data_IF_629860113590
#
_entry.id   IF_629860113590
#
_cell.length_a   1.000
_cell.length_b   1.000
_cell.length_c   1.000
_cell.angle_alpha   90.00
_cell.angle_beta   90.00
_cell.angle_gamma   90.00
#
_symmetry.space_group_name_H-M   'P 1'
#
loop_
_entity.id
_entity.type
_entity.pdbx_description
1 polymer ?
#
# COMPACT_ATOMS: atom_id res chain seq x y z
N UNK A 1 16.22 -39.62 -10.69
CA UNK A 1 14.68 -40.05 -10.70
C UNK A 1 13.47 -39.67 -9.90
N UNK A 2 13.95 -39.51 -8.57
CA UNK A 2 12.46 -38.87 -7.75
C UNK A 2 12.93 -37.00 -7.79
N UNK A 3 14.20 -36.30 -8.01
CA UNK A 3 14.37 -35.16 -7.68
C UNK A 3 14.16 -34.64 -9.11
N UNK A 4 14.46 -35.53 -10.36
CA UNK A 4 13.47 -34.99 -11.65
C UNK A 4 12.04 -34.51 -11.71
N UNK A 5 11.48 -35.46 -10.86
CA UNK A 5 10.00 -35.24 -10.92
C UNK A 5 9.41 -34.15 -10.24
N UNK A 6 10.62 -33.59 -8.86
CA UNK A 6 9.78 -32.56 -8.05
C UNK A 6 9.96 -31.00 -9.01
N UNK A 7 11.15 -31.08 -9.96
CA UNK A 7 11.48 -29.99 -10.85
C UNK A 7 10.68 -30.24 -12.30
N UNK A 8 9.62 -31.12 -12.26
CA UNK A 8 8.54 -31.13 -13.87
C UNK A 8 7.76 -30.02 -13.63
N UNK A 9 7.94 -29.57 -14.67
CA UNK A 9 7.16 -28.65 -15.15
C UNK A 9 5.43 -28.81 -14.77
N UNK A 10 5.08 -29.91 -15.16
CA UNK A 10 3.84 -30.51 -14.18
C UNK A 10 3.56 -30.23 -12.84
N UNK A 11 4.53 -31.11 -11.67
CA UNK A 11 4.82 -30.33 -10.11
C UNK A 11 4.84 -28.63 -10.39
N UNK A 12 5.34 -28.08 -10.64
CA UNK A 12 5.52 -26.63 -10.57
C UNK A 12 3.81 -26.18 -10.95
N UNK A 13 3.71 -26.67 -12.13
CA UNK A 13 1.78 -25.83 -12.40
C UNK A 13 0.89 -26.56 -11.03
N UNK A 14 0.72 -27.65 -10.56
CA UNK A 14 0.00 -28.11 -9.53
C UNK A 14 0.07 -27.32 -8.29
N UNK A 15 1.64 -27.48 -8.23
CA UNK A 15 1.83 -26.54 -6.64
C UNK A 15 1.30 -24.63 -6.96
N UNK A 16 1.80 -24.06 -8.14
CA UNK A 16 1.35 -23.10 -8.30
C UNK A 16 -0.54 -22.69 -8.03
N UNK A 17 -1.20 -23.80 -8.72
CA UNK A 17 -2.24 -23.95 -9.01
C UNK A 17 -3.03 -23.90 -7.34
N UNK A 18 -2.53 -25.28 -6.77
CA UNK A 18 -2.67 -25.30 -4.96
C UNK A 18 -2.33 -23.83 -4.33
N UNK A 19 -1.96 -22.98 -4.45
CA UNK A 19 -1.10 -21.80 -3.73
C UNK A 19 -2.40 -20.58 -4.13
N UNK A 20 -2.82 -20.58 -5.56
CA UNK A 20 -3.94 -19.75 -6.08
C UNK A 20 -5.17 -20.20 -5.19
N UNK A 21 -5.55 -21.39 -5.09
CA UNK A 21 -6.32 -22.19 -4.67
C UNK A 21 -6.12 -21.32 -2.98
N UNK A 22 -5.39 -21.96 -2.23
CA UNK A 22 -4.95 -21.39 -0.61
C UNK A 22 -5.22 -19.39 -0.47
N UNK A 23 -5.19 -18.85 -1.89
CA UNK A 23 -5.17 -17.55 -1.11
C UNK A 23 -6.64 -17.14 -1.83
N UNK A 24 -7.38 -17.79 -2.14
CA UNK A 24 -8.34 -17.59 -3.29
C UNK A 24 -9.37 -17.68 -1.50
N UNK A 25 -9.54 -19.13 -1.01
CA UNK A 25 -10.32 -19.48 -0.04
C UNK A 25 -9.96 -18.78 1.00
N UNK A 26 -8.79 -18.36 1.57
CA UNK A 26 -8.36 -17.54 2.25
C UNK A 26 -8.96 -16.55 2.13
N UNK A 27 -9.36 -15.58 1.14
CA UNK A 27 -9.30 -14.57 1.00
C UNK A 27 -10.79 -14.39 1.50
N UNK A 28 -11.37 -15.08 0.27
CA UNK A 28 -13.29 -15.58 0.75
C UNK A 28 -13.56 -15.99 2.37
N UNK A 29 -12.63 -16.66 2.86
CA UNK A 29 -13.03 -16.66 4.13
C UNK A 29 -12.52 -15.79 5.35
N UNK A 30 -11.80 -14.88 5.03
CA UNK A 30 -11.64 -13.68 5.68
C UNK A 30 -12.65 -12.05 5.40
N UNK A 31 -13.26 -12.29 4.06
CA UNK A 31 -14.35 -11.77 3.62
C UNK A 31 -15.31 -11.63 4.34
N UNK A 32 -16.04 -12.91 4.81
CA UNK A 32 -17.00 -13.38 5.47
C UNK A 32 -16.86 -13.20 7.14
N UNK A 33 -15.19 -13.11 7.52
CA UNK A 33 -15.10 -13.47 9.38
C UNK A 33 -15.60 -11.81 9.29
N UNK A 34 -14.62 -11.19 8.37
CA UNK A 34 -14.95 -9.57 8.61
C UNK A 34 -16.22 -8.87 8.40
N UNK A 35 -17.00 -9.33 7.85
CA UNK A 35 -18.09 -8.96 7.76
C UNK A 35 -18.33 -8.17 5.90
N UNK A 36 -17.12 -8.07 5.68
CA UNK A 36 -16.91 -7.64 4.03
C UNK A 36 -18.33 -7.86 3.11
N UNK A 37 -18.19 -7.06 1.94
CA UNK A 37 -19.55 -7.17 0.74
C UNK A 37 -18.40 -7.23 0.00
N UNK A 38 -18.70 -8.31 -1.26
CA UNK A 38 -20.19 -9.05 -1.69
C UNK A 38 -19.50 -10.52 -1.02
N UNK A 39 -20.40 -10.65 0.10
CA UNK A 39 -19.67 -12.14 0.78
C UNK A 39 -19.95 -13.43 0.23
N UNK A 40 -19.63 -14.26 -0.21
CA UNK A 40 -19.12 -15.66 -0.91
C UNK A 40 -19.00 -16.61 0.34
N UNK A 41 -19.84 -16.93 1.45
CA UNK A 41 -19.41 -17.76 2.20
C UNK A 41 -18.39 -19.41 1.59
N UNK A 42 -17.76 -19.48 2.41
CA UNK A 42 -16.96 -20.93 1.67
C UNK A 42 -17.87 -22.32 2.05
N UNK A 43 -18.74 -23.34 1.43
CA UNK A 43 -18.72 -24.03 1.67
C UNK A 43 -18.06 -25.40 2.41
N UNK A 44 -19.17 -26.26 2.95
CA UNK A 44 -18.59 -26.98 3.96
C UNK A 44 -17.08 -27.77 3.20
N UNK A 45 -17.33 -28.54 2.34
CA UNK A 45 -16.38 -28.51 1.37
C UNK A 45 -14.89 -27.98 1.12
N UNK A 46 -15.10 -26.72 0.61
CA UNK A 46 -14.24 -25.74 0.70
C UNK A 46 -13.34 -25.40 1.97
N UNK A 47 -14.27 -25.15 3.02
CA UNK A 47 -13.53 -25.28 4.05
C UNK A 47 -12.80 -26.59 4.53
N UNK A 48 -13.20 -27.55 4.51
CA UNK A 48 -12.09 -28.81 4.63
C UNK A 48 -11.16 -28.78 3.77
N UNK A 49 -11.24 -28.19 2.16
CA UNK A 49 -10.03 -28.12 0.99
C UNK A 49 -9.39 -27.12 1.64
N UNK A 50 -9.62 -25.81 2.34
CA UNK A 50 -8.40 -24.78 3.14
C UNK A 50 -7.78 -25.55 4.26
N UNK A 51 -9.00 -26.31 4.98
CA UNK A 51 -8.42 -26.66 6.01
C UNK A 51 -6.68 -27.88 6.15
N UNK A 52 -7.37 -28.61 4.91
CA UNK A 52 -6.57 -29.60 3.89
C UNK A 52 -5.05 -28.99 3.72
N UNK A 53 -5.41 -27.69 2.84
CA UNK A 53 -4.20 -26.95 2.36
C UNK A 53 -3.58 -26.42 3.69
N UNK A 54 -4.08 -25.98 4.46
CA UNK A 54 -2.99 -25.27 5.61
C UNK A 54 -2.08 -26.28 6.23
N UNK A 55 -2.45 -27.99 6.40
CA UNK A 55 -1.64 -28.84 6.98
C UNK A 55 -0.61 -29.23 5.98
N UNK A 56 -0.70 -29.36 4.75
CA UNK A 56 0.02 -29.27 3.63
C UNK A 56 0.68 -28.63 3.36
N UNK A 57 0.78 -27.31 3.63
CA UNK A 57 2.11 -26.41 3.20
C UNK A 57 2.67 -26.21 4.64
N UNK A 58 4.27 -26.05 4.42
CA UNK A 58 5.53 -25.82 5.51
C UNK A 58 4.57 -24.43 6.05
N UNK A 59 4.85 -24.01 7.61
CA UNK A 59 4.49 -23.27 8.16
C UNK A 59 5.15 -21.58 7.58
N UNK A 60 6.26 -21.26 6.60
CA UNK A 60 6.72 -20.04 6.53
C UNK A 60 5.79 -20.08 5.11
N UNK A 61 5.32 -20.81 4.37
CA UNK A 61 4.89 -20.89 3.30
C UNK A 61 3.44 -20.35 3.11
N UNK A 62 2.80 -20.92 4.30
CA UNK A 62 1.30 -20.44 4.75
C UNK A 62 1.35 -19.46 4.91
N UNK A 63 2.33 -18.87 6.22
CA UNK A 63 2.33 -17.62 6.64
C UNK A 63 2.28 -16.18 5.01
N UNK A 64 3.68 -16.58 4.12
CA UNK A 64 3.43 -16.07 3.25
C UNK A 64 2.21 -16.05 2.09
N UNK A 65 1.75 -17.06 2.02
CA UNK A 65 0.39 -16.82 1.30
C UNK A 65 -0.81 -16.36 2.13
N UNK A 66 -0.86 -16.34 3.89
CA UNK A 66 -1.79 -16.08 3.96
C UNK A 66 -1.53 -14.29 4.15
N UNK A 67 -1.07 -13.95 4.13
CA UNK A 67 -0.39 -12.31 4.22
C UNK A 67 -0.60 -11.57 2.90
N UNK A 68 -0.75 -12.46 1.26
CA UNK A 68 -1.08 -12.11 0.33
C UNK A 68 -2.63 -12.20 0.59
N UNK A 69 -3.09 -12.64 0.97
CA UNK A 69 -4.61 -13.14 0.88
C UNK A 69 -5.10 -11.89 2.30
N UNK A 70 -4.16 -11.21 3.00
CA UNK A 70 -5.08 -10.23 4.22
C UNK A 70 -4.24 -9.16 3.42
N UNK A 71 -3.55 -9.33 2.23
CA UNK A 71 -3.22 -8.04 1.30
C UNK A 71 -4.16 -7.56 -0.51
N UNK A 72 -4.79 -8.78 -0.27
CA UNK A 72 -5.57 -9.04 -0.98
C UNK A 72 -7.62 -8.30 -0.93
N UNK A 73 -6.99 -8.89 0.68
CA UNK A 73 -8.36 -8.19 1.63
C UNK A 73 -7.98 -6.44 1.66
N UNK A 74 -6.79 -5.87 1.63
CA UNK A 74 -6.56 -4.23 2.25
C UNK A 74 -6.63 -3.97 0.57
N UNK A 75 -6.77 -4.82 -0.56
CA UNK A 75 -7.52 -3.87 -1.55
C UNK A 75 -9.30 -3.76 -2.24
N UNK A 76 -9.76 -4.55 -0.80
CA UNK A 76 -10.83 -4.42 -1.14
C UNK A 76 -11.30 -3.50 -0.58
N UNK A 77 -11.89 -2.33 -0.91
CA UNK A 77 -12.64 -0.89 -0.60
C UNK A 77 -13.38 -1.43 0.54
N UNK A 78 -12.76 -1.27 2.14
CA UNK A 78 -13.78 -1.11 2.84
C UNK A 78 -14.06 0.18 3.33
N UNK A 79 -15.30 0.41 3.67
CA UNK A 79 -15.47 1.33 5.02
C UNK A 79 -17.14 1.78 5.18
N UNK A 80 -17.38 2.06 6.40
CA UNK A 80 -17.91 2.98 7.00
C UNK A 80 -17.53 3.88 7.37
N UNK A 81 -17.38 4.97 6.67
CA UNK A 81 -17.29 6.46 7.21
C UNK A 81 -16.01 7.44 7.07
N UNK A 82 -16.07 8.35 5.84
CA UNK A 82 -15.36 9.89 6.04
C UNK A 82 -13.84 9.50 4.88
N UNK A 83 -13.64 10.24 4.21
CA UNK A 83 -11.72 10.50 3.71
C UNK A 83 -11.81 12.07 3.13
N UNK A 84 -10.00 11.84 3.71
CA UNK A 84 -9.61 12.99 3.26
C UNK A 84 -8.89 12.75 2.07
N UNK A 85 -8.25 13.45 1.00
CA UNK A 85 -8.20 13.82 -0.35
C UNK A 85 -6.81 12.42 -0.59
N UNK A 86 -6.34 12.24 0.51
CA UNK A 86 -4.98 11.09 0.04
C UNK A 86 -4.79 10.26 0.76
N UNK A 87 -5.55 9.96 2.03
CA UNK A 87 -5.42 8.40 2.62
C UNK A 87 -6.97 8.66 3.53
N UNK A 88 -7.66 7.50 3.52
CA UNK A 88 -9.03 7.45 3.96
C UNK A 88 -8.44 6.86 5.56
N UNK A 89 -9.12 8.12 6.17
CA UNK A 89 -9.15 8.33 7.83
C UNK A 89 -10.05 8.71 8.16
N UNK A 90 -11.05 7.89 8.58
CA UNK A 90 -12.32 8.01 9.08
C UNK A 90 -12.49 8.65 10.52
N UNK A 91 -13.31 9.96 9.83
CA UNK A 91 -13.35 11.00 10.89
C UNK A 91 -14.71 10.92 11.39
N UNK A 92 -14.89 11.04 12.59
CA UNK A 92 -16.50 10.90 12.96
C UNK A 92 -16.87 12.22 13.31
N UNK A 93 -18.05 12.98 13.23
CA UNK A 93 -18.57 14.08 13.57
C UNK A 93 -17.85 14.71 14.17
N UNK A 94 -17.67 14.44 15.46
CA UNK A 94 -16.58 15.37 16.26
C UNK A 94 -15.56 15.50 16.02
N UNK A 95 -14.08 14.70 15.30
CA UNK A 95 -13.24 14.31 14.68
C UNK A 95 -12.93 15.79 13.60
N UNK A 96 -14.37 15.26 13.10
CA UNK A 96 -14.27 16.55 11.50
C UNK A 96 -13.37 18.22 11.37
N UNK A 97 -13.90 18.42 12.63
CA UNK A 97 -13.08 19.89 13.06
C UNK A 97 -12.06 19.92 13.71
N UNK A 98 -11.33 18.82 14.08
CA UNK A 98 -10.41 18.81 15.37
C UNK A 98 -8.97 18.11 14.16
N UNK A 99 -7.95 18.38 14.66
CA UNK A 99 -6.58 17.89 13.96
C UNK A 99 -5.94 16.36 14.58
N UNK A 100 -6.77 14.97 14.36
CA UNK A 100 -6.48 14.26 15.26
C UNK A 100 -5.22 13.78 14.45
N UNK A 101 -4.43 12.49 15.65
CA UNK A 101 -3.28 12.32 15.19
C UNK A 101 -3.10 10.91 15.09
N UNK A 102 -2.90 9.95 14.05
CA UNK A 102 -3.21 8.45 14.45
C UNK A 102 -1.88 8.12 13.07
N UNK A 103 -1.24 6.94 14.23
CA UNK A 103 0.20 6.62 13.43
C UNK A 103 1.04 7.91 12.87
N UNK A 104 1.16 8.85 13.56
CA UNK A 104 2.23 9.78 12.97
C UNK A 104 1.82 10.45 11.51
N UNK A 105 0.03 10.13 11.49
CA UNK A 105 -0.56 11.32 10.05
C UNK A 105 -1.18 12.07 11.30
N UNK A 106 -0.71 13.85 10.85
CA UNK A 106 -2.24 14.39 11.36
C UNK A 106 -3.26 15.36 10.56
N UNK A 107 -4.31 14.93 10.68
CA UNK A 107 -4.95 15.53 9.76
C UNK A 107 -5.43 17.15 9.91
N UNK A 108 -5.24 17.53 8.68
CA UNK A 108 -5.27 19.32 8.91
C UNK A 108 -6.64 19.79 8.30
N UNK A 109 -7.01 20.42 9.34
CA UNK A 109 -8.77 21.06 9.25
C UNK A 109 -8.59 21.94 8.05
N UNK A 110 -7.23 22.43 7.59
CA UNK A 110 -7.23 23.33 6.29
C UNK A 110 -7.86 22.57 4.77
N UNK A 111 -7.63 21.14 4.59
CA UNK A 111 -7.73 20.73 3.58
C UNK A 111 -9.25 20.40 3.33
N UNK A 112 -9.16 20.20 1.67
CA UNK A 112 -10.88 20.03 1.26
C UNK A 112 -10.86 18.55 1.59
N UNK A 113 -12.59 18.38 2.37
CA UNK A 113 -12.61 17.01 2.89
C UNK A 113 -14.14 16.89 1.96
N UNK A 114 -14.20 15.63 1.89
CA UNK A 114 -14.84 14.73 1.15
C UNK A 114 -16.46 13.56 1.95
N UNK A 115 -17.46 14.27 2.48
CA UNK A 115 -17.98 12.88 2.59
C UNK A 115 -18.93 12.03 1.44
N UNK A 116 -18.44 10.98 1.87
CA UNK A 116 -18.88 9.70 1.24
C UNK A 116 -19.56 8.81 1.75
N UNK A 117 -21.37 7.91 1.27
CA UNK A 117 -21.78 6.97 2.11
C UNK A 117 -21.52 6.04 1.64
N UNK A 118 -21.11 5.89 0.17
CA UNK A 118 -20.58 4.42 -0.16
C UNK A 118 -19.24 4.55 -0.85
N UNK A 119 -18.78 3.10 -0.69
CA UNK A 119 -17.41 2.87 -0.79
C UNK A 119 -17.70 3.48 -2.81
N UNK A 120 -16.43 4.33 -2.39
CA UNK A 120 -15.61 4.71 -3.88
C UNK A 120 -14.75 3.74 -4.55
N UNK A 121 -15.00 3.17 -5.91
CA UNK A 121 -14.00 2.56 -6.75
C UNK A 121 -12.61 3.52 -7.15
N UNK A 122 -11.77 3.17 -7.27
CA UNK A 122 -10.12 3.87 -7.44
C UNK A 122 -10.75 4.71 -8.88
N UNK A 123 -11.65 4.48 -10.08
CA UNK A 123 -11.75 4.93 -11.12
C UNK A 123 -13.18 6.32 -10.89
N UNK A 124 -14.15 6.03 -9.94
CA UNK A 124 -14.87 7.05 -9.61
C UNK A 124 -14.32 8.13 -8.32
N UNK A 125 -13.73 7.37 -7.43
CA UNK A 125 -12.69 8.45 -6.69
C UNK A 125 -12.42 9.57 -7.52
N UNK A 126 -11.55 9.29 -8.24
CA UNK A 126 -10.44 10.51 -9.00
C UNK A 126 -11.63 11.56 -9.79
N UNK A 127 -12.85 10.82 -10.00
CA UNK A 127 -14.25 12.12 -10.89
C UNK A 127 -14.47 12.76 -9.25
N UNK A 128 -14.89 12.09 -8.48
CA UNK A 128 -15.41 12.84 -7.23
C UNK A 128 -14.47 13.91 -6.52
N UNK A 129 -13.20 13.53 -6.47
CA UNK A 129 -12.00 14.73 -6.12
C UNK A 129 -12.10 15.48 -7.28
N UNK A 130 -11.82 15.91 -8.39
CA UNK A 130 -11.84 16.71 -9.40
C UNK A 130 -13.03 17.42 -9.44
N UNK A 131 -14.30 16.67 -9.39
CA UNK A 131 -15.94 17.26 -9.24
C UNK A 131 -16.11 18.54 -8.01
N UNK A 132 -15.31 17.87 -6.70
CA UNK A 132 -15.37 18.36 -5.25
C UNK A 132 -14.41 19.79 -5.31
N UNK A 133 -13.06 19.61 -6.41
CA UNK A 133 -12.91 21.11 -6.50
C UNK A 133 -13.33 21.76 -7.25
N UNK A 134 -13.82 21.72 -8.28
CA UNK A 134 -14.31 22.41 -9.07
C UNK A 134 -15.77 23.03 -8.17
N UNK A 135 -16.45 22.34 -7.49
CA UNK A 135 -17.88 22.21 -6.35
C UNK A 135 -17.18 23.75 -5.34
N UNK A 136 -16.33 23.25 -5.06
CA UNK A 136 -15.63 24.05 -3.87
C UNK A 136 -15.25 25.51 -4.24
N UNK A 137 -14.71 25.90 -5.54
CA UNK A 137 -14.25 26.87 -5.94
C UNK A 137 -15.40 27.95 -6.40
N UNK A 138 -16.40 27.27 -7.22
CA UNK A 138 -18.03 27.28 -7.55
C UNK A 138 -18.35 28.04 -6.10
N UNK A 139 -18.52 27.75 -5.27
CA UNK A 139 -19.09 27.51 -4.51
C UNK A 139 -18.57 29.07 -3.29
N UNK A 140 -17.26 28.85 -3.34
CA UNK A 140 -16.51 29.99 -2.88
C UNK A 140 -16.64 31.18 -3.32
N UNK A 141 -17.02 31.13 -4.58
CA UNK A 141 -16.94 32.53 -5.12
C UNK A 141 -18.56 33.15 -5.19
N UNK A 142 -19.89 32.23 -4.73
CA UNK A 142 -20.86 32.27 -4.66
C UNK A 142 -21.17 33.09 -3.28
N UNK A 143 -20.33 32.52 -2.42
CA UNK A 143 -20.21 32.88 -0.78
C UNK A 143 -19.89 34.41 -1.04
N UNK A 144 -18.52 34.92 -2.08
CA UNK A 144 -17.85 36.03 -2.00
C UNK A 144 -18.83 37.07 -2.28
N UNK A 145 -19.64 36.77 -3.73
CA UNK A 145 -20.87 37.54 -3.72
C UNK A 145 -21.94 38.02 -2.99
N UNK A 146 -22.35 36.86 -2.52
CA UNK A 146 -23.48 36.91 -1.47
C UNK A 146 -22.61 37.93 -0.06
N UNK A 147 -21.45 37.98 0.41
CA UNK A 147 -20.69 38.84 1.57
C UNK A 147 -20.25 39.91 1.04
N UNK A 148 -20.25 40.05 -0.03
CA UNK A 148 -20.09 41.89 -0.82
C UNK A 148 -20.83 42.22 -0.68
N UNK A 149 -22.17 41.59 -1.02
CA UNK A 149 -23.59 42.28 -1.01
C UNK A 149 -23.96 42.31 -0.27
N UNK A 150 -24.01 41.91 0.97
CA UNK A 150 -24.32 42.40 2.68
C UNK A 150 -23.78 43.24 2.94
N UNK A 151 -22.22 43.64 2.90
CA UNK A 151 -21.47 44.89 3.37
C UNK A 151 -21.54 45.97 2.68
N UNK A 152 -22.09 46.08 1.73
CA UNK A 152 -22.64 47.31 0.52
C UNK A 152 -24.30 47.30 0.34
N UNK A 153 -25.20 47.39 1.72
CA UNK A 153 -26.89 47.28 1.39
C UNK A 153 -26.98 48.71 0.80
N UNK A 154 -27.50 48.24 -0.51
CA UNK A 154 -27.53 49.76 -1.59
C UNK A 154 -28.85 50.40 -0.62
N UNK A 155 -28.43 51.56 -0.27
CA UNK A 155 -29.76 52.28 0.52
C UNK A 155 -30.86 52.27 0.36
N UNK A 156 -30.94 52.37 -0.91
CA UNK A 156 -32.00 52.28 -1.98
C UNK A 156 -32.29 51.44 -2.80
N UNK A 157 -32.76 50.35 -2.02
CA UNK A 157 -33.02 49.48 -2.93
C UNK A 157 -34.14 49.40 -1.97
N UNK A 158 -35.89 49.17 -2.68
CA UNK A 158 -36.98 48.81 -2.29
C UNK A 158 -37.19 47.79 -1.90
N UNK A 159 -37.79 47.51 -0.66
CA UNK A 159 -37.81 46.31 0.13
C UNK A 159 -38.61 45.06 -0.48
N UNK A 160 -39.27 45.61 -1.35
CA UNK A 160 -40.31 44.32 -2.42
C UNK A 160 -39.26 43.27 -3.30
N UNK A 161 -38.16 43.67 -3.38
CA UNK A 161 -37.35 43.33 -4.55
C UNK A 161 -36.37 42.06 -4.62
N UNK A 162 -36.02 42.07 -3.21
CA UNK A 162 -34.63 41.07 -2.85
C UNK A 162 -34.65 40.26 -3.35
N UNK A 163 -34.36 39.70 -4.59
CA UNK A 163 -34.01 39.11 -5.67
C UNK A 163 -32.95 37.95 -5.56
N UNK A 164 -32.14 38.24 -4.80
CA UNK A 164 -30.90 37.66 -4.36
C UNK A 164 -30.55 36.62 -4.72
N UNK A 165 -29.35 35.78 -4.93
CA UNK A 165 -29.37 34.48 -4.73
C UNK A 165 -29.57 33.76 -3.27
N UNK A 166 -30.92 32.89 -2.85
CA UNK A 166 -30.47 32.75 -1.57
C UNK A 166 -29.99 31.18 -1.50
N UNK A 167 -28.70 30.90 -0.49
CA UNK A 167 -28.64 29.57 -0.51
C UNK A 167 -29.08 29.10 0.79
N UNK A 168 -29.53 28.14 0.20
CA UNK A 168 -30.93 27.20 0.82
C UNK A 168 -30.45 25.90 1.42
N UNK A 169 -30.84 25.35 2.33
CA UNK A 169 -30.81 23.86 2.81
C UNK A 169 -32.19 22.87 1.80
N UNK A 170 -30.95 21.85 1.33
CA UNK A 170 -31.71 21.27 0.07
C UNK A 170 -33.14 20.28 0.98
N UNK A 171 -32.61 20.28 2.41
CA UNK A 171 -33.45 19.45 3.65
C UNK A 171 -34.37 20.22 4.57
N UNK A 172 -34.16 20.88 5.00
CA UNK A 172 -34.93 22.54 5.73
C UNK A 172 -35.51 23.62 5.35
N UNK A 173 -34.92 23.80 3.84
CA UNK A 173 -35.29 25.15 3.59
C UNK A 173 -34.46 26.25 4.29
N UNK A 174 -33.72 26.15 5.45
CA UNK A 174 -33.46 27.20 6.08
C UNK A 174 -32.44 27.83 5.17
N UNK A 175 -32.04 29.15 5.23
CA UNK A 175 -30.93 29.87 4.67
C UNK A 175 -29.07 28.70 5.43
N UNK A 176 -28.30 28.57 4.68
CA UNK A 176 -27.34 27.76 5.06
C UNK A 176 -26.58 28.75 5.51
N UNK A 177 -25.49 28.47 6.51
CA UNK A 177 -24.43 29.07 7.17
C UNK A 177 -22.84 28.21 7.16
N UNK A 178 -22.34 28.75 6.77
CA UNK A 178 -20.69 28.24 6.91
C UNK A 178 -20.21 27.75 8.25
N UNK A 179 -19.69 26.48 8.56
CA UNK A 179 -19.59 25.40 7.46
C UNK A 179 -20.48 24.88 6.91
N UNK A 180 -20.57 24.14 6.09
CA UNK A 180 -22.14 23.64 5.44
C UNK A 180 -21.26 22.62 4.70
N UNK A 181 -22.37 21.53 4.22
CA UNK A 181 -22.24 20.65 3.19
C UNK A 181 -22.37 21.33 1.81
N UNK A 182 -22.06 20.82 0.36
CA UNK A 182 -22.44 20.98 -0.80
C UNK A 182 -22.08 19.23 -1.28
N UNK A 183 -23.30 19.25 -2.36
CA UNK A 183 -23.08 18.23 -3.35
C UNK A 183 -22.42 18.11 -4.48
N UNK A 184 -21.56 16.93 -4.83
CA UNK A 184 -20.65 17.17 -5.41
C UNK A 184 -21.55 16.46 -7.08
N UNK A 185 -22.59 16.26 -6.91
CA UNK A 185 -23.12 15.52 -8.08
C UNK A 185 -24.04 16.12 -8.77
N UNK A 186 -24.75 17.32 -7.91
CA UNK A 186 -25.96 17.59 -8.08
C UNK A 186 -25.70 18.97 -9.37
N UNK A 187 -26.68 19.08 -10.31
CA UNK A 187 -26.22 20.49 -11.14
C UNK A 187 -26.51 21.37 -10.55
N UNK A 188 -27.00 21.47 -9.75
CA UNK A 188 -27.61 22.59 -9.09
C UNK A 188 -27.15 22.61 -7.68
N UNK A 189 -27.06 23.96 -7.24
CA UNK A 189 -25.95 24.29 -6.05
C UNK A 189 -26.53 23.99 -5.28
N UNK A 190 -26.09 22.27 -4.53
CA UNK A 190 -27.07 21.89 -3.39
C UNK A 190 -26.53 21.84 -2.17
N UNK A 191 -27.14 22.25 -1.44
CA UNK A 191 -26.30 22.78 0.06
C UNK A 191 -27.03 22.25 0.94
N UNK A 192 -26.44 21.42 2.28
CA UNK A 192 -27.00 21.17 3.13
C UNK A 192 -26.09 21.22 4.49
N UNK A 193 -27.42 22.04 5.09
CA UNK A 193 -27.04 22.52 6.71
C UNK A 193 -26.39 21.14 7.65
N UNK A 194 -25.42 21.38 8.57
CA UNK A 194 -24.76 20.64 9.66
C UNK A 194 -26.33 19.86 9.77
N UNK A 195 -27.03 20.23 10.92
CA UNK A 195 -28.07 20.15 11.21
C UNK A 195 -28.73 18.68 10.84
N UNK A 196 -29.20 18.74 9.56
CA UNK A 196 -29.97 17.87 8.66
C UNK A 196 -28.52 16.94 7.78
N UNK A 197 -27.22 17.28 8.18
CA UNK A 197 -26.12 16.17 7.72
C UNK A 197 -25.82 15.25 8.48
N UNK A 198 -26.07 15.55 10.11
CA UNK A 198 -25.67 14.96 11.66
C UNK A 198 -27.10 14.50 11.63
N UNK A 199 -28.39 14.54 10.95
CA UNK A 199 -29.60 13.38 11.35
C UNK A 199 -29.97 13.20 9.78
N UNK A 200 -29.16 13.02 9.14
CA UNK A 200 -29.28 12.24 7.80
C UNK A 200 -30.63 12.88 7.26
N UNK A 201 -31.39 14.11 7.30
CA UNK A 201 -32.37 14.31 7.05
C UNK A 201 -32.90 14.07 4.83
N UNK A 202 -33.58 13.27 4.82
CA UNK A 202 -33.81 13.15 3.32
C UNK A 202 -34.02 14.62 2.71
N UNK A 203 -33.77 15.38 1.45
CA UNK A 203 -34.08 16.51 0.94
C UNK A 203 -35.77 16.37 0.48
N UNK A 204 -35.75 17.58 0.85
CA UNK A 204 -37.56 17.78 0.94
C UNK A 204 -38.02 17.71 -1.10
N UNK A 205 -39.34 17.16 -1.70
CA UNK A 205 -39.21 16.79 -3.23
C UNK A 205 -39.59 17.63 -3.18
N UNK A 206 -40.72 19.14 -2.38
CA UNK A 206 -40.37 20.45 -3.14
C UNK A 206 -39.03 21.30 -2.89
N UNK A 207 -38.11 21.58 -2.54
CA UNK A 207 -36.97 21.62 -1.89
C UNK A 207 -36.20 21.93 -3.35
N UNK A 208 -35.16 23.22 -3.27
CA UNK A 208 -34.31 23.51 -4.36
C UNK A 208 -33.21 22.34 -5.27
N UNK A 209 -33.48 21.23 -4.74
CA UNK A 209 -32.50 20.13 -5.72
C UNK A 209 -33.62 18.83 -5.01
N UNK A 210 -34.62 18.76 -5.72
CA UNK A 210 -35.21 16.91 -5.31
C UNK A 210 -34.80 15.98 -6.08
N UNK A 211 -33.73 15.74 -6.96
CA UNK A 211 -33.05 14.78 -7.12
C UNK A 211 -31.94 14.60 -6.39
N UNK A 212 -31.34 15.68 -5.20
CA UNK A 212 -30.36 14.88 -4.41
C UNK A 212 -31.02 13.55 -3.90
N UNK A 213 -29.91 12.65 -3.71
CA UNK A 213 -30.27 11.34 -3.09
C UNK A 213 -28.69 11.69 -1.61
N UNK A 214 -29.01 11.16 -0.41
CA UNK A 214 -27.91 10.87 0.65
C UNK A 214 -26.57 10.11 0.57
N UNK A 215 -26.72 9.35 -0.44
CA UNK A 215 -25.57 8.88 -1.37
C UNK A 215 -25.04 9.48 -2.23
N UNK A 216 -25.11 10.57 -2.53
CA UNK A 216 -24.19 11.47 -3.17
C UNK A 216 -23.13 12.24 -2.46
N UNK A 217 -21.75 12.09 -2.72
CA UNK A 217 -20.92 12.58 -2.62
C UNK A 217 -21.13 14.15 -1.66
N UNK A 218 -20.64 14.53 -0.89
CA UNK A 218 -20.58 16.25 0.04
C UNK A 218 -19.47 16.37 0.15
N UNK A 219 -18.69 17.66 -0.69
CA UNK A 219 -18.08 18.59 0.02
C UNK A 219 -18.01 19.81 1.54
N UNK A 220 -16.98 19.29 2.18
CA UNK A 220 -17.03 20.63 3.07
C UNK A 220 -16.93 21.94 2.86
N UNK A 221 -17.88 22.54 2.40
CA UNK A 221 -17.32 24.07 2.57
C UNK A 221 -17.06 24.64 3.64
N UNK A 222 -15.65 24.86 4.23
CA UNK A 222 -15.24 25.70 5.70
C UNK A 222 -15.47 27.41 4.73
N UNK A 223 -16.08 28.10 6.26
CA UNK A 223 -15.56 29.24 5.78
C UNK A 223 -13.85 29.83 6.04
N UNK A 224 -13.55 29.58 4.53
CA UNK A 224 -12.50 30.75 4.74
C UNK A 224 -12.88 31.60 5.17
N UNK A 225 -12.41 32.55 6.58
CA UNK A 225 -12.43 34.27 7.14
C UNK A 225 -12.34 34.57 5.82
N UNK A 226 -12.89 35.16 4.83
CA UNK A 226 -12.84 35.88 3.95
C UNK A 226 -13.66 37.43 4.67
N UNK A 227 -14.66 37.10 5.37
CA UNK A 227 -14.62 38.14 6.63
C UNK A 227 -13.57 38.70 7.05
N UNK A 228 -12.70 39.90 6.29
CA UNK A 228 -12.06 40.65 6.82
C UNK A 228 -12.27 41.09 7.63
N UNK A 229 -12.41 40.42 9.41
CA UNK A 229 -11.81 41.41 10.26
C UNK A 229 -10.60 41.61 9.80
N UNK A 230 -9.88 42.88 9.71
CA UNK A 230 -8.73 43.16 8.86
C UNK A 230 -7.68 42.63 9.85
N UNK A 231 -7.54 41.21 9.79
CA UNK A 231 -6.63 40.56 9.96
C UNK A 231 -5.12 41.55 9.48
N UNK A 232 -4.53 42.10 10.08
CA UNK A 232 -3.46 43.35 9.80
C UNK A 232 -2.34 42.41 8.53
N UNK A 233 -1.71 43.20 7.31
CA UNK A 233 -1.07 42.27 6.78
C UNK A 233 0.00 41.64 7.45
N UNK A 234 0.45 42.28 8.68
CA UNK A 234 1.35 41.54 9.84
C UNK A 234 0.84 40.09 10.39
N UNK A 235 -0.44 40.12 10.74
CA UNK A 235 -1.09 38.72 11.01
C UNK A 235 -1.38 37.79 9.54
N UNK A 236 -1.41 38.22 8.50
CA UNK A 236 -1.51 37.40 7.30
C UNK A 236 -0.15 36.89 7.11
N UNK A 237 1.04 38.15 7.08
CA UNK A 237 2.26 37.50 7.40
C UNK A 237 3.17 36.53 8.16
N UNK A 238 2.60 36.55 9.58
CA UNK A 238 2.73 35.86 10.52
C UNK A 238 2.18 34.50 10.37
N UNK A 239 1.11 34.13 10.17
CA UNK A 239 0.91 33.28 9.70
C UNK A 239 1.36 32.25 8.01
N UNK A 240 1.31 33.31 7.17
CA UNK A 240 2.50 32.55 6.60
C UNK A 240 3.78 32.01 6.74
N UNK A 241 4.46 32.82 7.62
CA UNK A 241 5.45 32.37 7.98
C UNK A 241 5.71 31.58 9.23
N UNK A 242 4.78 31.22 10.09
CA UNK A 242 4.23 29.86 10.58
C UNK A 242 4.22 29.14 9.58
N UNK A 243 3.09 28.95 8.54
CA UNK A 243 3.33 27.75 7.82
C UNK A 243 4.38 27.10 7.13
N UNK A 244 5.18 28.48 6.42
CA UNK A 244 6.92 28.21 6.27
C UNK A 244 7.62 27.18 6.87
N UNK A 245 7.37 27.64 8.32
CA UNK A 245 8.76 27.22 9.31
C UNK A 245 8.01 25.60 9.58
N UNK A 246 6.83 25.32 9.23
CA UNK A 246 6.33 24.07 9.37
C UNK A 246 6.73 23.49 8.48
N UNK A 247 6.15 23.61 7.36
CA UNK A 247 6.83 22.94 6.04
C UNK A 247 7.98 22.64 6.24
N UNK A 248 8.77 23.47 6.53
CA UNK A 248 10.72 23.61 6.73
C UNK A 248 10.90 22.22 7.67
N UNK A 249 10.27 22.35 8.54
CA UNK A 249 10.06 21.12 9.89
C UNK A 249 9.95 19.75 9.13
N UNK A 250 8.70 19.80 8.06
CA UNK A 250 8.23 18.69 7.48
C UNK A 250 9.35 18.07 6.32
N UNK A 251 9.63 18.97 5.62
CA UNK A 251 10.77 18.73 4.85
C UNK A 251 11.73 18.35 5.39
N UNK A 252 12.10 18.78 6.69
CA UNK A 252 13.57 18.08 7.24
C UNK A 252 13.41 16.90 7.89
N UNK A 253 12.03 16.48 8.45
CA UNK A 253 11.75 15.17 8.88
C UNK A 253 11.63 14.19 7.90
N UNK A 254 10.99 14.48 6.35
CA UNK A 254 10.55 13.83 5.61
C UNK A 254 12.34 13.23 5.09
N UNK A 255 13.09 14.71 4.70
CA UNK A 255 14.75 14.10 4.55
C UNK A 255 15.30 12.97 5.41
N UNK A 256 15.03 13.05 6.53
CA UNK A 256 15.53 12.53 8.08
C UNK A 256 15.00 11.20 7.69
N UNK A 257 13.49 10.71 7.74
CA UNK A 257 12.73 9.88 7.20
C UNK A 257 13.39 8.92 6.16
N UNK A 258 13.97 9.37 5.13
CA UNK A 258 13.81 9.01 3.86
C UNK A 258 15.75 8.64 3.47
N UNK A 259 16.43 8.90 4.24
CA UNK A 259 17.97 8.54 4.61
C UNK A 259 17.94 7.65 6.13
N UNK A 260 17.32 7.87 6.74
CA UNK A 260 17.03 5.95 7.64
C UNK A 260 16.48 4.94 6.90
N UNK A 261 15.29 5.45 6.08
CA UNK A 261 14.99 4.41 5.35
C UNK A 261 15.92 3.59 4.23
N UNK A 262 16.89 4.71 3.70
CA UNK A 262 18.10 4.80 2.47
C UNK A 262 19.76 3.67 3.65
N UNK A 263 19.51 4.19 4.79
CA UNK A 263 20.56 3.09 5.63
C UNK A 263 19.98 1.81 6.01
N UNK A 264 19.28 1.78 5.93
CA UNK A 264 18.47 0.61 6.55
C UNK A 264 18.43 -0.20 5.32
N UNK A 265 17.99 0.06 4.29
CA UNK A 265 18.55 -0.72 3.07
C UNK A 265 19.95 -1.23 2.52
N UNK A 266 20.90 0.01 2.98
CA UNK A 266 22.48 -0.16 2.66
C UNK A 266 22.50 -1.22 3.78
N UNK A 267 22.58 -1.30 4.68
CA UNK A 267 22.98 -2.04 5.89
C UNK A 267 22.25 -3.38 5.63
N UNK A 268 21.29 -3.79 5.06
CA UNK A 268 20.72 -4.74 4.49
C UNK A 268 21.50 -5.57 3.07
N UNK A 269 21.66 -4.34 2.45
CA UNK A 269 22.26 -5.31 1.29
C UNK A 269 24.16 -5.21 1.68
N UNK A 270 24.60 -4.47 2.34
CA UNK A 270 25.86 -5.07 2.70
C UNK A 270 25.73 -6.40 3.32
N UNK A 271 24.95 -6.74 4.57
CA UNK A 271 24.96 -7.83 5.39
C UNK A 271 24.87 -8.90 4.68
N UNK A 272 23.94 -9.09 3.84
CA UNK A 272 23.79 -9.69 2.33
C UNK A 272 24.86 -10.22 1.34
N UNK A 273 25.49 -9.22 1.10
CA UNK A 273 26.87 -9.27 0.14
C UNK A 273 27.85 -10.02 1.43
N UNK A 274 27.95 -9.81 2.60
CA UNK A 274 29.16 -9.81 3.10
C UNK A 274 28.65 -12.00 3.55
N UNK A 275 27.39 -12.17 3.44
CA UNK A 275 27.33 -13.56 3.41
C UNK A 275 27.35 -14.28 2.64
N UNK A 276 26.97 -13.76 1.31
CA UNK A 276 27.58 -14.55 -0.06
C UNK A 276 29.07 -14.68 0.01
N UNK A 277 29.82 -13.46 0.71
CA UNK A 277 31.32 -13.67 0.16
C UNK A 277 31.83 -15.02 0.80
N UNK A 278 30.96 -15.04 2.43
CA UNK A 278 31.52 -15.83 3.40
C UNK A 278 31.38 -17.58 3.24
N UNK A 279 30.17 -17.37 1.89
CA UNK A 279 29.94 -18.91 1.79
C UNK A 279 30.69 -18.74 -0.08
N UNK A 280 31.15 -17.95 -0.09
CA UNK A 280 31.99 -18.12 -1.35
C UNK A 280 33.41 -18.72 -0.83
N UNK A 281 33.79 -17.71 0.12
CA UNK A 281 35.16 -18.16 0.91
C UNK A 281 35.19 -19.54 1.08
N UNK A 282 33.89 -20.26 2.11
CA UNK A 282 33.59 -21.63 2.61
C UNK A 282 33.84 -22.97 1.75
N UNK A 283 33.39 -22.07 0.70
CA UNK A 283 33.17 -23.24 -1.00
C UNK A 283 34.68 -23.18 -1.73
N UNK A 284 35.20 -22.16 -1.80
CA UNK A 284 36.58 -22.11 -2.73
C UNK A 284 37.25 -23.11 -1.10
N UNK A 285 37.56 -22.56 -0.15
CA UNK A 285 38.16 -23.25 0.99
C UNK A 285 38.40 -24.76 0.77
N UNK A 286 37.14 -25.42 0.67
CA UNK A 286 36.60 -27.15 0.36
C UNK A 286 37.14 -27.67 -0.89
N UNK A 287 37.39 -26.58 -1.49
CA UNK A 287 38.19 -27.04 -3.31
C UNK A 287 38.75 -27.07 -3.04
N UNK A 288 40.07 -25.96 -2.61
CA UNK A 288 41.31 -26.15 -2.57
C UNK A 288 41.69 -27.74 -1.64
N UNK A 289 41.25 -27.73 -0.45
CA UNK A 289 41.26 -28.88 0.88
C UNK A 289 41.12 -30.44 -0.84
N UNK A 290 40.31 -30.55 -1.19
CA UNK A 290 39.74 -31.49 -2.18
C UNK A 290 40.83 -31.29 -3.07
N UNK A 291 40.98 -30.57 -3.72
CA UNK A 291 42.64 -30.24 -4.57
C UNK A 291 43.84 -30.99 -3.82
N UNK A 292 44.12 -30.84 -2.90
CA UNK A 292 45.18 -30.75 -2.04
C UNK A 292 45.42 -32.29 -2.05
N UNK A 293 44.23 -32.83 -1.38
CA UNK A 293 44.00 -34.07 -1.21
C UNK A 293 44.37 -35.36 -2.48
N UNK A 294 43.33 -34.82 -3.74
CA UNK A 294 43.98 -35.28 -5.14
C UNK A 294 45.34 -35.73 -5.31
N UNK A 295 46.23 -33.90 -5.32
CA UNK A 295 47.57 -33.79 -5.40
C UNK A 295 48.51 -35.02 -4.63
N UNK A 296 48.01 -35.13 -3.05
CA UNK A 296 48.58 -35.61 -2.29
C UNK A 296 48.24 -37.35 -3.05
N UNK A 297 46.92 -37.77 -3.50
CA UNK A 297 47.02 -39.56 -3.75
C UNK A 297 47.73 -39.42 -4.88
N UNK A 298 47.79 -38.47 -5.95
CA UNK A 298 48.43 -38.55 -7.48
C UNK A 298 50.44 -38.76 -6.82
N UNK A 299 51.06 -37.44 -5.91
CA UNK A 299 52.05 -38.26 -5.53
C UNK A 299 52.40 -39.34 -5.05
N UNK A 300 51.05 -39.87 -4.18
CA UNK A 300 51.62 -41.14 -3.86
C UNK A 300 51.73 -42.56 -4.89
N UNK A 301 50.55 -41.94 -5.65
CA UNK A 301 51.04 -43.07 -6.94
C UNK A 301 51.83 -42.87 -7.50
N UNK A 302 52.82 -41.30 -8.37
CA UNK A 302 54.04 -41.83 -8.60
C UNK A 302 55.25 -42.16 -7.98
N UNK A 303 55.05 -42.39 -6.83
CA UNK A 303 56.35 -42.50 -5.75
C UNK A 303 56.18 -43.95 -5.85
N UNK A 304 55.02 -44.94 -5.50
CA UNK A 304 54.60 -46.39 -5.87
C UNK A 304 55.17 -47.04 -7.22
N UNK A 305 54.32 -46.44 -8.11
CA UNK A 305 55.09 -46.17 -9.81
C UNK A 305 56.58 -46.84 -10.32
N UNK A 306 57.33 -45.86 -9.42
CA UNK A 306 58.84 -45.43 -9.14
C UNK A 306 59.33 -46.87 -8.91
N UNK A 307 58.68 -47.19 -7.59
CA UNK A 307 59.24 -48.28 -6.74
C UNK A 307 58.76 -49.46 -7.47
N UNK A 308 57.83 -49.52 -7.96
CA UNK A 308 57.50 -50.93 -8.74
C UNK A 308 58.15 -51.03 -10.17
N UNK A 309 58.90 -49.82 -10.86
CA UNK A 309 59.44 -49.38 -12.12
C UNK A 309 60.83 -50.31 -11.63
N UNK A 310 61.38 -50.01 -10.42
CA UNK A 310 62.78 -49.86 -9.84
C UNK A 310 62.88 -51.33 -9.35
N UNK A 311 61.90 -51.92 -9.13
CA UNK A 311 62.23 -53.32 -9.12
C UNK A 311 61.66 -54.09 -10.71
N UNK A 312 60.74 -53.85 -11.22
CA UNK A 312 61.02 -54.62 -12.56
C UNK A 312 62.70 -54.23 -13.33
N UNK A 313 62.96 -53.49 -13.14
CA UNK A 313 64.42 -53.24 -13.66
C UNK A 313 65.53 -53.77 -13.25
N UNK A 314 65.21 -53.68 -11.99
CA UNK A 314 66.20 -54.99 -11.14
C UNK A 314 66.18 -56.57 -11.64
N UNK A 315 64.84 -57.40 -11.33
CA UNK A 315 64.45 -58.16 -11.81
C UNK A 315 64.60 -58.66 -13.15
N UNK A 316 64.96 -57.54 -14.16
CA UNK A 316 65.15 -58.10 -15.68
C UNK A 316 66.76 -58.19 -15.94
N UNK A 317 67.54 -57.26 -14.90
CA UNK A 317 68.86 -57.39 -15.03
C UNK A 317 69.28 -58.78 -14.36
N UNK A 318 68.78 -59.31 -13.13
CA UNK A 318 68.95 -60.57 -13.00
C UNK A 318 69.05 -61.71 -13.81
N UNK A 319 67.72 -61.24 -14.43
CA UNK A 319 67.25 -62.40 -15.44
C UNK A 319 68.43 -62.04 -16.48
N UNK A 320 68.75 -61.24 -17.06
CA UNK A 320 69.48 -61.09 -18.16
C UNK A 320 71.33 -61.58 -17.95
N UNK A 321 71.36 -61.86 -16.49
CA UNK A 321 72.66 -62.24 -15.91
C UNK A 321 73.09 -63.58 -16.01
N UNK A 322 71.76 -64.52 -16.14
CA UNK A 322 71.62 -66.05 -15.96
C UNK A 322 72.68 -66.71 -17.67
N UNK A 323 73.61 -67.34 -17.44
CA UNK A 323 74.30 -68.10 -18.31
C UNK A 323 74.10 -68.77 -19.18
N UNK A 324 74.19 -68.45 -20.75
CA UNK A 324 73.29 -68.86 -21.81
C UNK A 324 74.20 -70.25 -21.45
N UNK A 325 73.82 -71.33 -21.10
CA UNK A 325 73.81 -72.72 -21.11
C UNK A 325 73.31 -73.84 -21.25
N UNK A 326 72.69 -73.48 -22.50
CA UNK A 326 71.63 -74.55 -22.93
C UNK A 326 71.58 -74.65 -24.33
N UNK A 327 72.77 -74.36 -25.22
CA UNK A 327 72.41 -75.03 -26.35
C UNK A 327 74.22 -75.85 -26.13
N UNK A 328 73.36 -77.27 -26.21
CA UNK A 328 74.98 -78.57 -26.11
C UNK A 328 74.30 -80.09 -25.81
N UNK A 329 72.99 -80.21 -26.43
CA UNK A 329 72.45 -81.58 -26.80
C UNK A 329 71.61 -81.49 -27.68
N UNK A 330 72.13 -82.01 -29.23
CA UNK A 330 71.80 -82.34 -30.22
C UNK A 330 72.92 -82.67 -31.46
#
# INVERSE_FOLDING_TARGET
MAQEKMWSRGFLEERAAERKRYVELSTRSLIVTMGLTPQKPLSAAEKGELDRLRRNLNPSEARFYQALADFEIQKLPWHPAWGCDWYNIDLCSACVDRAPSKRGFVHDPSHIMVKVEETLHDSYFIRVVENAKVTIEKIKNLFRVLEANALHPKENADPEGEDGPKVMCACCTKKVVMPCWACVICSRDTFICNECDANRTSPLQSGPSPYHKLSHPLVRIRGTPLSGKLVSAEERLNNLEQRLIMLEHKVADGFAATDSMFENRNMKLESCINDRLAKLETFTAGKFDTIETVLGQLTSQITALHAIYRQAVRSTAKRSSMPSSLYQTL
#
